data_IF_673670940661
#
_entry.id   IF_673670940661
#
_cell.length_a   1.000
_cell.length_b   1.000
_cell.length_c   1.000
_cell.angle_alpha   90.00
_cell.angle_beta   90.00
_cell.angle_gamma   90.00
#
_symmetry.space_group_name_H-M   'P 1'
#
loop_
_entity.id
_entity.type
_entity.pdbx_description
1 polymer ?
#
# COMPACT_ATOMS: atom_id res chain seq x y z
N UNK A 1 5.14 -7.53 -15.28
CA UNK A 1 5.52 -6.30 -14.79
C UNK A 1 6.62 -5.22 -15.90
N UNK A 2 7.63 -6.40 -15.59
CA UNK A 2 9.09 -5.64 -16.57
C UNK A 2 8.46 -4.79 -17.80
N UNK A 3 7.49 -5.38 -18.74
CA UNK A 3 7.07 -5.13 -19.84
C UNK A 3 5.88 -3.70 -19.66
N UNK A 4 5.35 -4.68 -18.74
CA UNK A 4 4.20 -2.96 -18.72
C UNK A 4 4.86 -1.48 -18.24
N UNK A 5 5.86 -1.72 -17.21
CA UNK A 5 6.98 -0.41 -16.89
C UNK A 5 7.56 0.04 -18.08
N UNK A 6 8.11 -1.17 -19.20
CA UNK A 6 8.85 -0.16 -20.32
C UNK A 6 7.58 0.45 -20.88
N UNK A 7 6.47 -0.41 -21.19
CA UNK A 7 5.65 0.70 -22.15
C UNK A 7 4.84 1.63 -21.45
N UNK A 8 4.79 1.83 -20.09
CA UNK A 8 4.06 3.10 -19.23
C UNK A 8 4.99 4.56 -19.47
N UNK A 9 6.60 3.95 -18.97
CA UNK A 9 7.08 4.84 -19.52
C UNK A 9 7.73 5.15 -20.73
N UNK A 10 7.58 4.27 -21.73
CA UNK A 10 7.83 4.89 -23.18
C UNK A 10 6.75 5.33 -23.29
N UNK A 11 5.37 5.33 -23.16
CA UNK A 11 4.10 5.81 -23.78
C UNK A 11 3.61 6.74 -22.44
N UNK A 12 4.38 7.88 -22.03
CA UNK A 12 3.59 8.98 -21.48
C UNK A 12 2.52 9.63 -22.00
N UNK A 13 1.28 9.50 -20.60
CA UNK A 13 -0.12 10.10 -20.97
C UNK A 13 0.16 11.83 -21.02
N UNK A 14 1.03 12.06 -21.79
CA UNK A 14 0.86 13.84 -21.66
C UNK A 14 -0.03 14.97 -21.80
N UNK A 15 -1.66 14.22 -22.30
CA UNK A 15 -2.72 14.96 -22.17
C UNK A 15 -3.49 14.96 -20.72
N UNK A 16 -2.76 13.94 -19.74
CA UNK A 16 -3.24 13.68 -18.29
C UNK A 16 -2.92 15.24 -17.66
N UNK A 17 -3.92 15.98 -17.52
CA UNK A 17 -3.72 17.21 -16.93
C UNK A 17 -3.87 16.13 -15.41
N UNK A 18 -3.22 16.87 -14.55
CA UNK A 18 -3.51 16.56 -12.96
C UNK A 18 -4.52 17.60 -12.71
N UNK A 19 -5.94 17.01 -12.16
CA UNK A 19 -7.08 17.20 -11.80
C UNK A 19 -7.08 18.45 -11.19
N UNK A 20 -5.84 19.09 -10.43
CA UNK A 20 -5.72 20.27 -10.09
C UNK A 20 -4.48 20.66 -10.19
N UNK A 21 -3.96 22.21 -10.47
CA UNK A 21 -3.26 23.02 -10.63
C UNK A 21 -2.27 22.90 -9.89
N UNK A 22 -1.02 22.14 -10.21
CA UNK A 22 0.78 22.30 -10.16
C UNK A 22 1.39 22.28 -10.81
N UNK A 23 1.95 23.90 -11.16
CA UNK A 23 2.97 24.12 -12.11
C UNK A 23 4.36 23.25 -11.47
N UNK A 24 4.51 22.73 -10.97
CA UNK A 24 5.59 21.92 -10.67
C UNK A 24 6.52 20.93 -11.71
N UNK A 25 7.47 21.04 -11.58
CA UNK A 25 8.33 19.81 -12.19
C UNK A 25 8.18 18.56 -11.59
N UNK A 26 8.07 18.81 -10.29
CA UNK A 26 7.77 17.25 -9.43
C UNK A 26 6.23 16.80 -9.87
N UNK A 27 5.66 17.58 -10.43
CA UNK A 27 3.88 16.89 -10.99
C UNK A 27 4.31 16.42 -12.17
N UNK A 28 4.97 16.06 -12.59
CA UNK A 28 5.05 15.74 -14.39
C UNK A 28 5.76 14.37 -14.31
N UNK A 29 5.53 13.33 -12.98
CA UNK A 29 5.80 11.78 -13.22
C UNK A 29 4.32 11.37 -13.39
N UNK A 30 3.31 11.83 -13.14
CA UNK A 30 2.15 11.43 -13.19
C UNK A 30 1.73 10.79 -14.67
N UNK A 31 2.19 11.27 -15.42
CA UNK A 31 1.82 11.05 -16.49
C UNK A 31 2.43 9.51 -17.42
N UNK A 32 3.64 9.41 -16.19
CA UNK A 32 4.21 8.02 -16.44
C UNK A 32 3.33 6.99 -15.55
N UNK A 33 2.18 7.38 -14.90
CA UNK A 33 1.41 6.07 -13.53
C UNK A 33 0.23 5.94 -14.11
N UNK A 34 -0.93 6.36 -15.33
CA UNK A 34 -2.07 6.42 -15.88
C UNK A 34 -2.11 5.26 -17.20
N UNK A 35 -1.01 5.36 -17.88
CA UNK A 35 -1.01 4.22 -18.93
C UNK A 35 -0.87 2.94 -18.39
N UNK A 36 -1.24 2.48 -17.31
CA UNK A 36 -0.65 1.10 -16.37
C UNK A 36 -2.09 -0.03 -17.46
N UNK A 37 -1.23 -1.26 -18.17
CA UNK A 37 -2.03 -2.00 -18.99
C UNK A 37 -2.99 -2.83 -17.59
N UNK A 38 -2.60 -3.44 -16.62
CA UNK A 38 -2.61 -4.01 -15.21
C UNK A 38 -3.89 -3.50 -14.70
N UNK A 39 -3.82 -2.66 -14.21
CA UNK A 39 -5.13 -1.73 -13.61
C UNK A 39 -4.72 -0.12 -14.22
N UNK A 40 -6.04 0.32 -13.72
CA UNK A 40 -6.30 1.85 -13.88
C UNK A 40 -5.03 2.50 -13.75
N UNK A 41 -4.11 2.46 -12.60
CA UNK A 41 -3.27 3.28 -12.01
C UNK A 41 -2.03 2.09 -12.12
N UNK A 42 -0.94 3.11 -11.74
CA UNK A 42 0.47 1.84 -11.36
C UNK A 42 0.39 1.44 -9.58
N UNK A 43 -0.17 2.54 -9.30
CA UNK A 43 -0.47 2.22 -7.50
C UNK A 43 -0.30 0.78 -7.24
N UNK A 44 -1.58 -0.36 -8.07
CA UNK A 44 -2.00 -1.00 -8.08
C UNK A 44 -0.82 -2.04 -8.15
N UNK A 45 0.02 -1.91 -9.11
CA UNK A 45 0.93 -2.64 -10.09
C UNK A 45 2.03 -2.37 -8.97
N UNK A 46 2.33 -1.37 -7.82
CA UNK A 46 3.32 -1.43 -6.88
C UNK A 46 2.79 -2.54 -5.88
N UNK A 47 1.60 -2.14 -5.29
CA UNK A 47 1.26 -3.37 -4.33
C UNK A 47 1.45 -4.68 -4.61
N UNK A 48 1.02 -5.37 -5.85
CA UNK A 48 1.55 -6.42 -6.29
C UNK A 48 3.12 -6.87 -6.12
N UNK A 49 3.88 -5.88 -6.90
CA UNK A 49 5.30 -6.37 -6.79
C UNK A 49 5.77 -5.57 -5.11
N UNK A 50 5.17 -5.16 -4.48
CA UNK A 50 5.65 -5.14 -2.84
C UNK A 50 4.98 -6.52 -2.14
N UNK A 51 4.42 -6.91 -2.68
CA UNK A 51 4.00 -8.35 -1.96
C UNK A 51 4.95 -9.69 -2.64
N UNK A 52 4.95 -9.57 -4.14
CA UNK A 52 5.98 -10.00 -4.54
C UNK A 52 7.57 -10.26 -3.54
N UNK A 53 7.79 -8.89 -3.28
CA UNK A 53 9.30 -7.92 -3.33
C UNK A 53 9.35 -9.18 -1.73
N UNK A 54 8.24 -8.94 -0.58
CA UNK A 54 8.15 -9.15 0.75
C UNK A 54 8.44 -10.69 0.47
N UNK A 55 7.56 -11.31 -0.35
CA UNK A 55 7.72 -12.94 -0.13
C UNK A 55 9.28 -13.33 -0.08
N UNK A 56 9.61 -12.29 -1.69
CA UNK A 56 11.01 -13.13 -2.29
C UNK A 56 12.00 -12.94 -0.83
N UNK A 57 11.77 -11.79 -0.48
CA UNK A 57 12.66 -11.32 1.03
C UNK A 57 12.81 -12.25 2.09
N UNK A 58 11.44 -12.76 2.44
CA UNK A 58 11.22 -13.63 3.76
C UNK A 58 11.91 -14.82 3.30
N UNK A 59 11.81 -15.24 1.57
CA UNK A 59 12.34 -16.65 1.36
C UNK A 59 13.44 -16.51 1.15
N UNK A 60 13.95 -15.38 0.94
CA UNK A 60 15.38 -15.70 1.41
C UNK A 60 16.60 -15.79 2.09
N UNK A 61 15.58 -16.00 3.04
CA UNK A 61 16.53 -16.48 4.74
C UNK A 61 16.56 -17.80 4.30
N UNK A 62 16.14 -18.76 3.75
CA UNK A 62 16.18 -20.23 3.55
C UNK A 62 17.29 -20.19 2.85
N UNK A 63 18.03 -21.40 3.54
CA UNK A 63 19.54 -21.83 3.08
C UNK A 63 19.38 -22.20 1.40
N UNK A 64 18.81 -22.65 1.04
CA UNK A 64 18.70 -23.43 -0.34
C UNK A 64 17.97 -22.18 -1.43
N UNK A 65 17.50 -20.78 -1.08
CA UNK A 65 17.16 -20.17 -2.03
C UNK A 65 17.94 -18.71 -2.39
N UNK A 66 18.81 -18.99 -0.80
CA UNK A 66 19.39 -17.54 -0.35
C UNK A 66 20.30 -16.23 -1.42
N UNK A 67 20.97 -16.67 -3.00
CA UNK A 67 21.41 -15.95 -3.39
C UNK A 67 20.95 -16.01 -4.71
N UNK A 68 19.74 -16.49 -5.51
CA UNK A 68 18.80 -16.30 -6.25
C UNK A 68 17.62 -15.58 -5.43
N UNK A 69 17.23 -15.18 -4.70
CA UNK A 69 16.19 -14.04 -3.66
C UNK A 69 16.40 -13.14 -3.49
N UNK A 70 18.20 -12.91 -3.43
CA UNK A 70 18.70 -11.52 -3.46
C UNK A 70 18.34 -10.84 -5.06
N UNK A 71 18.43 -11.19 -6.00
CA UNK A 71 18.43 -11.07 -7.29
C UNK A 71 17.03 -10.46 -7.72
N UNK A 72 16.11 -11.49 -7.65
CA UNK A 72 14.72 -11.45 -7.53
C UNK A 72 14.47 -10.00 -6.88
N UNK A 73 14.78 -10.09 -5.40
CA UNK A 73 14.25 -8.79 -4.58
C UNK A 73 14.75 -7.25 -4.85
N UNK A 74 15.96 -7.41 -5.51
CA UNK A 74 16.42 -6.31 -6.06
C UNK A 74 15.81 -5.69 -7.80
N UNK A 75 15.26 -6.64 -8.04
CA UNK A 75 14.90 -6.78 -9.79
C UNK A 75 12.94 -6.11 -9.28
N UNK A 76 12.73 -7.20 -8.66
CA UNK A 76 10.98 -6.40 -8.04
C UNK A 76 11.43 -4.98 -7.33
N UNK A 77 12.50 -4.38 -6.64
CA UNK A 77 12.75 -3.18 -5.86
C UNK A 77 12.87 -2.46 -6.88
N UNK A 78 13.28 -2.63 -8.13
CA UNK A 78 13.51 -1.86 -9.43
C UNK A 78 12.37 -1.79 -9.78
N UNK A 79 11.32 -2.44 -10.36
CA UNK A 79 10.13 -2.32 -10.34
C UNK A 79 9.05 -1.57 -9.72
N UNK A 80 9.20 -1.57 -8.54
CA UNK A 80 8.37 -0.99 -7.60
C UNK A 80 8.64 1.06 -7.52
N UNK A 81 10.49 0.78 -8.17
CA UNK A 81 10.95 2.06 -8.30
C UNK A 81 10.00 3.20 -9.95
N UNK A 82 10.24 2.01 -10.74
CA UNK A 82 9.52 2.45 -11.89
C UNK A 82 7.66 2.15 -11.91
N UNK A 83 6.94 2.42 -10.19
CA UNK A 83 5.51 2.21 -10.37
C UNK A 83 5.48 3.84 -10.15
N UNK A 84 6.53 4.71 -9.55
CA UNK A 84 6.41 6.27 -8.94
C UNK A 84 5.13 6.25 -7.72
N UNK A 85 5.25 4.91 -7.37
CA UNK A 85 3.95 5.22 -6.29
C UNK A 85 4.89 5.00 -4.93
N UNK A 86 4.20 6.77 -4.68
CA UNK A 86 5.09 7.00 -2.97
C UNK A 86 4.25 5.89 -1.65
N UNK A 87 3.38 5.68 -1.83
CA UNK A 87 2.97 4.89 -0.77
C UNK A 87 3.91 3.44 -0.61
N UNK A 88 4.16 2.68 -2.03
CA UNK A 88 4.97 1.81 -2.06
C UNK A 88 6.21 2.13 -1.40
N UNK A 89 7.03 2.97 -1.65
CA UNK A 89 8.08 3.18 -1.28
C UNK A 89 8.06 2.99 0.51
N UNK A 90 6.99 3.95 1.30
CA UNK A 90 6.96 3.96 2.29
C UNK A 90 6.80 2.67 2.72
N UNK A 91 6.11 1.92 2.06
CA UNK A 91 5.49 0.79 2.36
C UNK A 91 6.67 -0.68 2.53
N UNK A 92 7.56 -0.45 1.33
CA UNK A 92 9.34 -1.19 1.80
C UNK A 92 10.22 -0.88 2.36
N UNK A 93 9.94 0.44 2.38
CA UNK A 93 11.19 0.96 3.97
C UNK A 93 10.68 0.78 5.01
N UNK A 94 8.75 0.49 5.79
CA UNK A 94 8.59 -0.22 6.92
C UNK A 94 9.06 -1.53 6.60
N UNK A 95 8.92 -2.28 5.61
CA UNK A 95 8.80 -3.68 6.06
C UNK A 95 10.53 -3.83 6.04
N UNK A 96 11.35 -3.09 5.16
CA UNK A 96 12.91 -3.81 5.57
C UNK A 96 13.42 -3.50 6.96
N UNK A 97 12.78 -2.02 7.87
CA UNK A 97 12.41 -1.86 8.66
C UNK A 97 12.43 -2.72 10.05
N UNK A 98 11.00 -3.69 9.84
CA UNK A 98 10.50 -4.06 10.47
C UNK A 98 11.30 -5.82 10.29
N UNK A 99 11.72 -6.52 9.05
CA UNK A 99 12.79 -7.13 8.83
C UNK A 99 14.44 -7.03 9.61
N UNK A 100 14.94 -5.64 9.83
CA UNK A 100 16.02 -5.70 10.17
C UNK A 100 15.83 -5.75 12.14
N UNK A 101 14.71 -5.55 12.39
CA UNK A 101 14.09 -5.12 13.94
C UNK A 101 14.29 -6.76 14.43
N UNK A 102 13.50 -7.72 13.56
CA UNK A 102 13.23 -8.62 13.65
C UNK A 102 14.32 -9.87 14.16
N UNK A 103 15.00 -9.46 12.62
CA UNK A 103 16.44 -10.32 12.46
C UNK A 103 17.64 -9.78 12.71
N UNK A 104 18.15 -8.66 13.18
CA UNK A 104 19.26 -8.12 13.78
C UNK A 104 19.45 -7.61 14.74
N UNK A 105 19.33 -7.94 15.39
CA UNK A 105 19.70 -7.09 17.25
C UNK A 105 20.77 -6.15 17.06
N UNK A 106 22.01 -5.95 16.09
CA UNK A 106 22.59 -5.26 15.82
C UNK A 106 22.19 -3.51 15.45
N UNK A 107 20.87 -4.04 14.29
CA UNK A 107 20.83 -2.86 13.91
C UNK A 107 19.57 -2.70 14.02
N UNK A 108 18.78 -2.85 15.17
CA UNK A 108 17.64 -2.67 15.49
C UNK A 108 17.18 -1.10 16.09
N UNK A 109 18.44 -0.35 16.44
CA UNK A 109 18.05 0.64 17.21
C UNK A 109 17.97 1.54 15.55
N UNK A 110 19.13 0.96 14.79
CA UNK A 110 19.06 1.82 13.36
C UNK A 110 17.26 1.44 12.62
N UNK A 111 16.85 0.84 12.02
CA UNK A 111 15.69 0.23 11.93
C UNK A 111 14.61 1.29 12.49
N UNK A 112 14.31 1.46 14.01
CA UNK A 112 14.01 2.35 14.48
C UNK A 112 14.19 3.89 14.09
N UNK A 113 15.10 3.88 13.93
CA UNK A 113 15.32 5.63 13.47
C UNK A 113 15.43 5.78 11.79
N UNK A 114 15.24 4.48 11.03
CA UNK A 114 15.26 4.57 9.39
C UNK A 114 13.31 4.88 9.54
N UNK A 115 12.90 4.51 10.68
CA UNK A 115 11.30 4.89 10.21
C UNK A 115 11.05 6.32 10.60
N UNK A 116 11.76 6.70 12.24
CA UNK A 116 11.67 7.77 12.12
C UNK A 116 12.21 8.97 11.43
N UNK A 117 13.26 8.81 10.45
CA UNK A 117 13.66 9.49 10.19
C UNK A 117 12.40 9.50 8.38
N UNK A 118 12.31 8.65 7.98
CA UNK A 118 11.18 8.47 7.03
C UNK A 118 10.11 9.23 7.00
N UNK A 119 9.70 9.15 8.60
CA UNK A 119 8.68 9.77 8.97
C UNK A 119 8.88 11.34 8.77
N UNK A 120 9.99 12.11 9.33
CA UNK A 120 10.31 13.20 9.86
C UNK A 120 10.54 13.76 8.23
N UNK A 121 10.74 13.43 7.34
CA UNK A 121 11.40 13.81 5.86
C UNK A 121 10.02 13.53 5.15
N UNK A 122 8.81 12.32 5.66
CA UNK A 122 7.63 12.45 4.87
C UNK A 122 7.10 14.17 6.01
N UNK A 123 7.14 14.17 6.62
CA UNK A 123 6.78 15.42 7.69
C UNK A 123 7.35 16.42 6.88
N UNK A 124 8.36 17.07 6.86
CA UNK A 124 8.99 18.05 5.94
C UNK A 124 8.38 18.10 4.90
N UNK A 125 8.27 17.21 4.14
CA UNK A 125 7.40 17.32 2.80
C UNK A 125 6.36 17.10 2.69
N UNK A 126 5.42 17.14 3.74
CA UNK A 126 4.30 17.79 3.82
C UNK A 126 3.76 19.15 4.23
N UNK A 127 4.84 19.99 5.58
CA UNK A 127 4.60 21.17 5.61
C UNK A 127 4.55 22.09 4.75
N UNK A 128 5.77 21.85 3.40
CA UNK A 128 5.52 22.64 2.18
C UNK A 128 4.98 22.04 0.90
N UNK A 129 4.38 20.93 1.23
CA UNK A 129 3.57 20.60 -0.20
C UNK A 129 2.17 20.49 -0.21
N UNK A 130 1.79 20.38 1.54
CA UNK A 130 0.28 20.08 1.69
C UNK A 130 -0.77 21.32 0.43
N UNK A 131 -0.28 22.66 0.02
CA UNK A 131 -1.05 23.10 -1.24
C UNK A 131 -0.67 22.71 -2.49
N UNK A 132 0.33 22.32 -3.16
CA UNK A 132 0.56 22.00 -4.54
C UNK A 132 0.60 21.05 -4.64
N UNK A 133 0.49 19.30 -4.33
CA UNK A 133 0.27 17.71 -4.47
C UNK A 133 -1.02 17.61 -4.43
N UNK A 134 -1.22 17.86 -5.96
CA UNK A 134 -2.88 16.93 -6.21
C UNK A 134 -3.15 15.59 -5.72
N UNK A 135 -1.99 14.67 -5.27
CA UNK A 135 -2.48 13.39 -4.98
C UNK A 135 -2.68 13.39 -3.30
N UNK A 136 -1.71 14.39 -2.43
CA UNK A 136 -2.35 14.63 -1.05
C UNK A 136 -3.28 15.23 -1.43
N UNK A 137 -3.70 16.28 -1.64
CA UNK A 137 -4.99 16.99 -1.16
C UNK A 137 -6.36 16.59 -1.36
N UNK A 138 -6.18 15.58 -3.14
CA UNK A 138 -7.32 14.05 -3.45
C UNK A 138 -8.09 13.14 -1.88
N UNK A 139 -7.03 13.27 -1.34
CA UNK A 139 -6.73 12.67 -0.09
C UNK A 139 -7.35 12.92 1.11
N UNK A 140 -7.60 14.25 1.59
CA UNK A 140 -8.31 15.05 2.42
C UNK A 140 -9.80 15.17 1.72
N UNK A 141 -9.80 16.02 0.24
CA UNK A 141 -10.80 15.86 -0.10
C UNK A 141 -11.36 14.67 -0.81
N UNK A 142 -11.76 13.59 -0.29
CA UNK A 142 -11.93 12.42 0.00
C UNK A 142 -12.53 12.52 1.19
N UNK A 143 -11.79 12.81 2.04
CA UNK A 143 -12.03 12.52 3.84
C UNK A 143 -12.98 13.96 4.15
N UNK A 144 -13.36 14.72 3.56
CA UNK A 144 -14.39 15.64 3.65
C UNK A 144 -15.95 15.02 2.90
N UNK A 145 -15.59 14.74 1.77
CA UNK A 145 -16.29 14.23 1.25
C UNK A 145 -17.42 12.71 2.01
N UNK A 146 -16.39 12.07 2.72
CA UNK A 146 -17.12 11.37 3.85
C UNK A 146 -17.38 11.54 4.62
N UNK A 147 -17.16 12.84 5.36
CA UNK A 147 -17.26 13.20 6.65
C UNK A 147 -18.87 14.20 6.28
N UNK A 148 -19.06 14.29 5.37
CA UNK A 148 -20.19 14.87 4.42
C UNK A 148 -21.17 13.74 4.44
N UNK A 149 -20.52 12.66 3.73
CA UNK A 149 -21.62 11.68 3.98
C UNK A 149 -22.01 11.14 5.03
N UNK A 150 -21.57 11.11 6.11
CA UNK A 150 -21.40 10.62 7.70
C UNK A 150 -22.79 11.62 8.43
N UNK A 151 -22.78 12.63 7.74
CA UNK A 151 -23.70 13.79 8.44
C UNK A 151 -24.85 13.67 7.76
N UNK A 152 -25.50 12.90 6.65
CA UNK A 152 -26.57 12.83 5.97
C UNK A 152 -27.25 11.64 5.64
N UNK A 153 -26.14 10.30 6.20
CA UNK A 153 -26.89 8.96 5.81
C UNK A 153 -27.36 8.82 6.96
N UNK A 154 -28.65 8.08 6.82
CA UNK A 154 -28.92 6.75 7.75
C UNK A 154 -28.38 6.24 8.34
N UNK A 155 -28.75 5.98 9.93
CA UNK A 155 -27.85 5.67 11.00
C UNK A 155 -27.21 3.87 10.73
N UNK A 156 -28.58 3.26 9.95
CA UNK A 156 -28.70 1.55 9.12
C UNK A 156 -27.87 1.67 8.79
N UNK A 157 -27.44 2.79 7.59
CA UNK A 157 -25.91 2.57 6.26
C UNK A 157 -24.97 3.07 6.71
N UNK A 158 -25.01 3.68 7.95
CA UNK A 158 -23.77 4.17 8.69
C UNK A 158 -23.14 3.00 9.30
N UNK A 159 -24.55 1.84 9.99
CA UNK A 159 -24.08 0.82 10.87
C UNK A 159 -23.51 -0.69 9.45
N UNK A 160 -24.22 -0.77 8.91
CA UNK A 160 -24.08 -1.93 8.21
C UNK A 160 -23.72 -1.41 6.34
N UNK A 161 -23.24 -0.30 6.28
CA UNK A 161 -23.03 -0.26 4.65
C UNK A 161 -24.40 -0.02 3.98
N UNK A 162 -23.83 0.61 2.40
CA UNK A 162 -24.66 0.65 1.38
C UNK A 162 -24.73 -0.51 0.00
N UNK A 163 -23.53 -1.44 0.17
CA UNK A 163 -23.42 -2.63 -0.26
C UNK A 163 -21.92 -2.65 -1.12
N UNK A 164 -21.52 -3.30 -1.87
CA UNK A 164 -20.23 -3.22 -2.24
C UNK A 164 -20.08 -2.64 -3.29
N UNK A 165 -19.32 -1.86 -3.94
CA UNK A 165 -18.90 -1.39 -5.48
C UNK A 165 -19.78 -0.06 -5.26
N UNK A 166 -20.92 0.24 -4.21
CA UNK A 166 -21.19 1.83 -4.07
C UNK A 166 -20.38 3.14 -3.85
N UNK A 167 -19.53 2.59 -3.49
CA UNK A 167 -18.90 4.41 -3.19
C UNK A 167 -18.96 5.73 -3.92
N UNK A 168 -18.54 5.08 -5.31
CA UNK A 168 -18.91 5.71 -6.30
C UNK A 168 -19.99 7.01 -6.46
N UNK A 169 -20.86 5.67 -6.00
CA UNK A 169 -22.48 6.53 -6.30
C UNK A 169 -22.86 7.47 -5.23
N UNK A 170 -21.98 7.46 -3.93
CA UNK A 170 -22.00 8.32 -2.43
C UNK A 170 -21.66 9.39 -2.28
N UNK A 171 -20.23 9.30 -3.03
CA UNK A 171 -19.29 10.07 -2.76
C UNK A 171 -18.97 10.93 -4.12
N UNK A 172 -18.93 10.21 -5.18
CA UNK A 172 -18.48 10.98 -6.30
C UNK A 172 -17.11 10.57 -6.91
N UNK A 173 -16.50 9.63 -6.31
CA UNK A 173 -15.39 9.70 -6.53
C UNK A 173 -14.65 7.98 -6.03
N UNK A 174 -13.96 7.82 -7.03
CA UNK A 174 -13.58 5.81 -6.50
C UNK A 174 -12.76 5.72 -5.51
N UNK A 175 -13.12 4.51 -5.01
CA UNK A 175 -12.08 4.34 -3.60
C UNK A 175 -10.90 4.04 -3.83
N UNK A 176 -9.81 5.40 -3.37
CA UNK A 176 -8.69 5.89 -3.74
C UNK A 176 -8.13 5.39 -2.19
N UNK A 177 -9.40 4.93 -0.59
CA UNK A 177 -8.76 4.80 -0.08
C UNK A 177 -9.75 3.48 1.11
N UNK A 178 -8.66 2.79 0.81
CA UNK A 178 -9.60 0.96 1.57
C UNK A 178 -10.40 0.86 2.55
N UNK A 179 -10.43 2.63 3.40
CA UNK A 179 -10.85 2.16 5.04
C UNK A 179 -12.00 3.02 4.53
N UNK A 180 -12.38 4.22 3.86
CA UNK A 180 -13.00 4.93 3.54
C UNK A 180 -14.41 4.04 2.41
N UNK A 181 -13.69 3.31 1.61
CA UNK A 181 -14.63 2.66 0.92
C UNK A 181 -15.08 1.50 1.43
N UNK A 182 -14.79 0.63 2.58
CA UNK A 182 -15.17 -0.24 3.63
C UNK A 182 -15.71 0.31 4.15
N UNK A 183 -16.14 1.05 4.65
CA UNK A 183 -16.65 1.82 5.79
C UNK A 183 -17.69 1.95 4.69
N UNK A 184 -18.36 3.18 3.69
CA UNK A 184 -19.42 3.21 3.20
C UNK A 184 -20.11 2.09 2.67
N UNK A 185 -19.20 1.02 2.00
CA UNK A 185 -19.80 -0.30 1.18
C UNK A 185 -20.47 -1.22 3.06
N UNK A 186 -19.75 -1.75 3.35
CA UNK A 186 -19.82 -2.43 4.87
C UNK A 186 -20.32 -1.94 5.89
N UNK A 187 -20.19 -0.57 5.85
CA UNK A 187 -20.58 0.17 7.29
C UNK A 187 -19.87 0.10 8.34
N UNK A 188 -19.73 0.44 9.92
CA UNK A 188 -18.97 0.58 10.32
C UNK A 188 -18.79 -0.46 11.00
N UNK A 189 -19.50 -1.57 10.95
CA UNK A 189 -19.81 -3.15 11.73
C UNK A 189 -18.62 -3.67 10.85
N UNK A 190 -18.88 -4.14 9.08
CA UNK A 190 -17.90 -4.65 8.56
C UNK A 190 -16.50 -3.92 8.46
N UNK A 191 -16.14 -3.01 8.65
CA UNK A 191 -14.74 -2.24 8.76
C UNK A 191 -13.98 -2.56 10.58
N UNK A 192 -14.82 -2.86 11.25
CA UNK A 192 -14.86 -3.25 12.68
C UNK A 192 -14.15 -4.66 12.60
N UNK A 193 -15.11 -5.64 12.27
CA UNK A 193 -14.84 -7.00 11.84
C UNK A 193 -13.52 -7.20 10.60
N UNK A 194 -13.47 -6.75 9.65
CA UNK A 194 -12.27 -6.32 8.78
C UNK A 194 -11.01 -5.87 9.87
N UNK A 195 -10.84 -5.24 10.28
CA UNK A 195 -9.78 -4.75 10.95
C UNK A 195 -9.40 -5.70 12.11
N UNK A 196 -10.39 -6.46 13.29
CA UNK A 196 -10.54 -7.72 13.66
C UNK A 196 -9.80 -8.79 13.27
N UNK A 197 -10.21 -9.09 12.37
CA UNK A 197 -9.58 -10.37 11.75
C UNK A 197 -7.64 -9.96 11.49
N UNK A 198 -7.55 -8.52 10.89
CA UNK A 198 -6.34 -8.50 10.56
C UNK A 198 -5.36 -8.55 11.92
N UNK A 199 -5.52 -7.75 13.02
CA UNK A 199 -5.45 -7.80 14.20
C UNK A 199 -5.30 -9.47 15.25
N UNK A 200 -6.73 -10.30 14.87
CA UNK A 200 -6.11 -11.76 15.26
C UNK A 200 -4.69 -12.13 14.06
N UNK A 201 -4.82 -12.47 12.64
CA UNK A 201 -3.70 -12.44 12.26
C UNK A 201 -2.22 -12.29 12.81
N UNK A 202 -2.33 -10.56 12.90
CA UNK A 202 -1.21 -10.02 13.30
C UNK A 202 -0.64 -10.54 15.03
N UNK A 203 -1.31 -10.61 15.85
CA UNK A 203 -1.20 -11.44 16.83
C UNK A 203 -0.55 -12.69 16.98
N UNK A 204 -1.08 -13.37 15.99
CA UNK A 204 -0.97 -14.78 16.14
C UNK A 204 0.01 -15.71 15.06
N UNK A 205 0.50 -14.39 13.65
CA UNK A 205 1.75 -14.80 13.37
C UNK A 205 2.43 -13.90 13.16
N UNK A 206 3.70 -14.36 13.57
CA UNK A 206 5.08 -12.93 13.61
C UNK A 206 5.44 -12.89 12.32
N UNK A 207 5.07 -13.56 11.51
CA UNK A 207 5.82 -13.41 9.84
C UNK A 207 4.60 -12.33 9.10
N UNK A 208 3.11 -12.55 9.60
CA UNK A 208 2.03 -11.80 9.35
C UNK A 208 2.32 -10.70 9.34
N UNK A 209 3.33 -9.82 10.38
CA UNK A 209 3.31 -8.37 10.91
C UNK A 209 4.31 -7.68 10.08
N UNK A 210 5.13 -8.79 9.08
CA UNK A 210 5.77 -8.34 8.09
C UNK A 210 5.52 -7.80 6.85
N UNK A 211 4.31 -8.11 6.65
CA UNK A 211 3.58 -7.74 5.41
C UNK A 211 2.15 -6.84 5.75
N UNK A 212 1.17 -7.15 6.93
CA UNK A 212 0.09 -6.25 7.21
C UNK A 212 0.21 -5.13 7.47
N UNK A 213 1.56 -4.51 7.89
CA UNK A 213 1.60 -3.33 8.36
C UNK A 213 2.14 -2.36 7.46
N UNK A 214 3.13 -2.78 6.53
CA UNK A 214 3.58 -2.16 5.28
C UNK A 214 2.18 -2.10 3.94
N UNK A 215 1.31 -3.01 3.83
CA UNK A 215 -0.01 -3.22 3.17
C UNK A 215 -0.74 -2.61 3.55
N UNK A 216 -1.24 -1.79 4.78
CA UNK A 216 -2.16 -1.55 5.76
C UNK A 216 -1.56 -0.03 5.15
N UNK A 217 -0.98 0.43 5.15
CA UNK A 217 -0.07 1.75 5.10
C UNK A 217 -0.42 2.37 3.68
N UNK A 218 -0.40 1.00 2.72
CA UNK A 218 -0.38 1.45 1.06
C UNK A 218 -1.42 1.73 0.79
N UNK A 219 -2.14 0.97 1.82
CA UNK A 219 -3.90 0.96 1.53
C UNK A 219 -4.86 1.81 1.24
N UNK A 220 -4.31 3.03 2.22
CA UNK A 220 -3.95 4.74 2.04
C UNK A 220 -4.49 5.23 0.61
N UNK A 221 -3.87 4.56 -0.50
CA UNK A 221 -3.70 5.05 -1.56
C UNK A 221 -3.98 4.31 -2.50
N UNK A 222 -4.97 3.24 -2.18
CA UNK A 222 -5.33 2.07 -3.34
C UNK A 222 -6.74 1.39 -3.25
N UNK A 223 -7.63 1.19 -4.27
CA UNK A 223 -8.92 -0.08 -3.83
C UNK A 223 -8.29 -1.41 -3.79
N UNK A 224 -9.64 -2.18 -3.23
CA UNK A 224 -9.98 -3.59 -2.91
C UNK A 224 -9.36 -4.34 -4.05
N UNK A 225 -9.37 -3.88 -5.37
CA UNK A 225 -8.99 -4.42 -6.01
C UNK A 225 -7.45 -5.45 -6.46
N UNK A 226 -6.34 -4.92 -5.33
CA UNK A 226 -5.55 -5.68 -5.45
C UNK A 226 -5.34 -6.46 -4.51
N UNK A 227 -6.38 -6.51 -3.28
CA UNK A 227 -6.19 -7.10 -2.15
C UNK A 227 -6.02 -8.64 -2.43
N UNK A 228 -6.50 -9.53 -3.48
CA UNK A 228 -6.67 -11.29 -3.50
C UNK A 228 -4.83 -11.62 -3.49
N UNK A 229 -3.80 -10.58 -4.11
CA UNK A 229 -2.52 -10.66 -4.19
C UNK A 229 -1.92 -10.56 -3.00
N UNK A 230 -2.14 -9.73 -1.61
CA UNK A 230 -2.08 -9.82 -0.73
C UNK A 230 -2.67 -10.96 0.04
N UNK A 231 -3.59 -11.04 0.13
CA UNK A 231 -4.60 -12.33 0.70
C UNK A 231 -3.63 -13.96 0.60
N UNK A 232 -3.04 -13.68 -0.63
CA UNK A 232 -1.82 -14.99 -1.13
C UNK A 232 -1.23 -14.75 -0.24
N UNK A 233 -0.09 -13.72 -0.40
CA UNK A 233 1.07 -13.52 0.07
C UNK A 233 0.74 -13.89 1.90
N UNK A 234 -0.09 -13.04 2.30
CA UNK A 234 -0.23 -13.32 3.99
C UNK A 234 -0.56 -14.92 4.35
N UNK A 235 -1.52 -15.94 3.91
CA UNK A 235 -1.67 -17.13 3.78
C UNK A 235 -0.54 -18.08 3.23
N UNK A 236 0.51 -17.44 2.18
CA UNK A 236 1.61 -18.05 2.22
C UNK A 236 2.94 -18.11 3.25
N UNK A 237 2.74 -16.46 3.70
CA UNK A 237 3.71 -16.44 5.36
C UNK A 237 3.21 -17.17 6.37
N UNK A 238 1.60 -17.47 6.57
CA UNK A 238 1.34 -18.38 7.67
C UNK A 238 1.37 -19.56 7.45
N UNK A 239 1.35 -20.49 5.95
CA UNK A 239 1.67 -21.59 6.00
C UNK A 239 3.33 -22.15 6.80
N UNK A 240 4.22 -21.00 5.72
CA UNK A 240 5.46 -20.76 6.56
C UNK A 240 5.68 -20.94 7.56
N UNK A 241 5.12 -20.20 8.50
CA UNK A 241 5.32 -19.85 9.75
C UNK A 241 4.83 -21.32 10.75
N UNK A 242 3.86 -22.31 10.03
CA UNK A 242 3.29 -23.22 11.02
C UNK A 242 4.49 -24.58 10.21
N UNK A 243 4.26 -24.68 8.96
CA UNK A 243 5.71 -26.00 8.62
C UNK A 243 7.03 -25.44 8.82
N UNK A 244 7.49 -24.26 9.56
CA UNK A 244 8.68 -23.51 9.86
C UNK A 244 8.47 -23.56 11.40
N UNK A 245 8.34 -24.02 12.18
CA UNK A 245 8.86 -23.37 13.55
C UNK A 245 10.53 -23.43 14.10
N UNK A 246 11.08 -22.54 12.55
CA UNK A 246 12.55 -22.29 12.15
C UNK A 246 13.41 -20.97 12.19
N UNK A 247 12.10 -20.40 12.69
CA UNK A 247 12.62 -18.92 13.45
C UNK A 247 12.85 -18.71 14.70
N UNK A 248 12.27 -19.72 15.54
CA UNK A 248 12.03 -19.71 17.03
C UNK A 248 13.55 -20.32 17.80
N UNK A 249 14.57 -20.57 16.44
CA UNK A 249 16.08 -20.58 16.95
C UNK A 249 17.41 -19.68 16.35
#
# INVERSE_FOLDING_TARGET
>A
YSLESYIRIKNPDYDFEPKEISNSILDTFYIYKVNSIAFEDSNFVAMILTCYYILCRVLGKEKVYGKTNVIYSLLFLALIVLTFSRSAYIGVIVFESLMFYQYSKRYRVLSIFSIVIAVIVFLYFLLDKIQSDGSFQSKFYIFDLFLNYIKVAPLFDVLTGVGFGNTFSYIGIGPHNIYIALFIETGLIGLILYLLIFIYIYIKYKFSRLIILPIMIMGLSFSPIALPYFYVALSWLMYLERKNGYFER
#
